data_IF_710032282438
#
_entry.id   IF_710032282438
#
_cell.length_a   1.000
_cell.length_b   1.000
_cell.length_c   1.000
_cell.angle_alpha   90.00
_cell.angle_beta   90.00
_cell.angle_gamma   90.00
#
_symmetry.space_group_name_H-M   'P 1'
#
loop_
_entity.id
_entity.type
_entity.pdbx_description
1 polymer ?
#
# COMPACT_ATOMS: atom_id res chain seq x y z
N UNK A 1 -17.58 -37.81 -15.54
CA UNK A 1 -16.23 -36.75 -14.95
C UNK A 1 -16.99 -35.76 -14.97
N UNK A 2 -17.48 -35.35 -13.56
CA UNK A 2 -18.49 -34.24 -13.37
C UNK A 2 -17.65 -33.17 -12.88
N UNK A 3 -17.18 -31.90 -14.05
CA UNK A 3 -16.63 -30.91 -14.31
C UNK A 3 -17.00 -30.08 -13.19
N UNK A 4 -16.08 -30.10 -11.88
CA UNK A 4 -16.39 -28.63 -10.81
C UNK A 4 -16.31 -27.35 -11.35
N UNK A 5 -17.35 -26.42 -11.50
CA UNK A 5 -17.19 -25.40 -11.77
C UNK A 5 -16.08 -24.92 -11.12
N UNK A 6 -14.97 -23.95 -11.65
CA UNK A 6 -13.57 -23.62 -11.04
C UNK A 6 -14.41 -21.85 -10.33
N UNK A 7 -15.12 -22.18 -9.19
CA UNK A 7 -15.62 -21.04 -8.66
C UNK A 7 -14.19 -19.85 -8.24
N UNK A 8 -14.33 -18.96 -8.59
CA UNK A 8 -13.15 -17.91 -8.73
C UNK A 8 -14.47 -17.18 -7.57
N UNK A 9 -14.22 -17.37 -5.93
CA UNK A 9 -14.48 -16.92 -5.26
C UNK A 9 -14.21 -15.19 -5.05
N UNK A 10 -15.08 -14.58 -5.18
CA UNK A 10 -14.86 -13.05 -4.40
C UNK A 10 -14.39 -12.73 -3.39
N UNK A 11 -13.47 -12.19 -3.20
CA UNK A 11 -13.79 -11.82 -1.86
C UNK A 11 -14.83 -11.22 -1.12
N UNK A 12 -14.56 -11.55 -0.06
CA UNK A 12 -16.11 -11.58 0.77
C UNK A 12 -15.85 -9.67 1.34
N UNK A 13 -17.25 -9.02 1.79
CA UNK A 13 -17.09 -7.42 1.54
C UNK A 13 -16.10 -7.43 2.76
N UNK A 14 -16.48 -8.28 3.60
CA UNK A 14 -15.41 -8.04 5.19
C UNK A 14 -13.80 -7.92 4.45
N UNK A 15 -13.43 -8.76 3.35
CA UNK A 15 -12.26 -9.42 3.59
C UNK A 15 -11.86 -7.71 2.32
N UNK A 16 -12.46 -7.00 1.61
CA UNK A 16 -12.68 -5.58 0.89
C UNK A 16 -12.33 -4.80 1.96
N UNK A 17 -13.20 -4.69 3.54
CA UNK A 17 -13.12 -3.19 4.01
C UNK A 17 -11.51 -3.97 4.89
N UNK A 18 -11.30 -5.32 5.32
CA UNK A 18 -10.32 -5.41 6.25
C UNK A 18 -8.61 -4.57 5.25
N UNK A 19 -8.84 -5.82 4.04
CA UNK A 19 -7.83 -5.14 3.19
C UNK A 19 -7.73 -3.62 3.08
N UNK A 20 -8.95 -2.82 2.94
CA UNK A 20 -8.68 -1.08 2.71
C UNK A 20 -8.07 -0.44 4.05
N UNK A 21 -8.95 -0.96 5.26
CA UNK A 21 -8.05 -0.45 6.78
C UNK A 21 -6.95 -0.79 6.77
N UNK A 22 -6.17 -2.04 6.21
CA UNK A 22 -4.78 -1.92 6.53
C UNK A 22 -3.75 -1.79 5.29
N UNK A 23 -4.24 -1.01 4.63
CA UNK A 23 -3.48 -0.35 3.38
C UNK A 23 -3.49 1.39 3.93
N UNK A 24 -5.12 1.75 4.82
CA UNK A 24 -4.93 3.17 5.30
C UNK A 24 -3.86 3.42 6.17
N UNK A 25 -3.63 1.84 7.13
CA UNK A 25 -3.03 1.95 8.67
C UNK A 25 -1.24 2.17 8.23
N UNK A 26 -1.25 1.18 7.02
CA UNK A 26 -0.09 1.23 6.48
C UNK A 26 0.64 2.27 5.98
N UNK A 27 -0.51 3.67 5.04
CA UNK A 27 -0.24 4.43 4.64
C UNK A 27 0.41 5.38 5.99
N UNK A 28 -0.42 5.53 6.96
CA UNK A 28 0.07 6.30 7.67
C UNK A 28 1.28 5.78 9.24
N UNK A 29 1.48 4.77 8.93
CA UNK A 29 2.74 3.79 9.35
C UNK A 29 3.86 4.37 8.46
N UNK A 30 3.71 3.91 6.94
CA UNK A 30 5.11 4.64 6.10
C UNK A 30 5.11 6.29 6.06
N UNK A 31 4.10 6.86 6.38
CA UNK A 31 4.17 8.00 6.74
C UNK A 31 5.52 8.38 8.09
N UNK A 32 4.69 8.32 8.84
CA UNK A 32 5.47 8.40 10.50
C UNK A 32 7.19 7.43 10.04
N UNK A 33 6.98 5.98 9.97
CA UNK A 33 8.69 5.97 9.64
C UNK A 33 9.66 6.63 8.59
N UNK A 34 8.76 7.29 7.32
CA UNK A 34 9.52 7.44 6.74
C UNK A 34 10.29 9.37 7.45
N UNK A 35 9.10 9.82 8.65
CA UNK A 35 9.69 10.48 8.91
C UNK A 35 11.11 10.62 10.01
N UNK A 36 10.27 9.39 10.98
CA UNK A 36 11.60 9.30 11.90
C UNK A 36 12.97 8.73 10.95
N UNK A 37 12.88 8.16 10.61
CA UNK A 37 14.03 7.67 9.38
C UNK A 37 14.86 9.07 9.29
N UNK A 38 14.10 9.79 8.60
CA UNK A 38 14.71 11.46 8.30
C UNK A 38 15.29 12.26 9.13
N UNK A 39 14.69 11.77 10.56
CA UNK A 39 14.85 12.94 11.95
C UNK A 39 16.10 12.28 12.51
N UNK A 40 16.33 10.85 12.13
CA UNK A 40 17.31 9.95 12.88
C UNK A 40 18.92 9.89 11.97
N UNK A 41 18.24 10.05 10.86
CA UNK A 41 19.27 10.38 9.93
C UNK A 41 20.31 12.19 9.82
N UNK A 42 19.41 12.90 10.35
CA UNK A 42 19.81 14.54 10.55
C UNK A 42 20.56 14.64 11.96
N UNK A 43 20.09 13.54 12.90
CA UNK A 43 20.83 13.70 14.22
C UNK A 43 22.13 13.05 14.22
N UNK A 44 22.20 12.11 13.44
CA UNK A 44 23.47 11.46 12.97
C UNK A 44 24.67 11.49 12.35
N UNK A 45 23.89 13.10 11.28
CA UNK A 45 24.69 13.64 10.68
C UNK A 45 24.76 12.42 9.34
N UNK A 46 24.24 11.78 9.06
CA UNK A 46 24.06 10.51 8.01
C UNK A 46 24.72 11.25 6.81
N UNK A 47 25.36 10.87 5.70
CA UNK A 47 25.80 11.46 4.39
C UNK A 47 24.39 11.58 3.40
N UNK A 48 24.31 12.03 2.63
CA UNK A 48 23.42 12.18 1.41
C UNK A 48 22.76 10.70 0.71
N UNK A 49 23.82 9.81 0.49
CA UNK A 49 23.36 8.74 0.40
C UNK A 49 22.17 7.76 1.55
N UNK A 50 22.41 8.15 2.78
CA UNK A 50 21.48 7.68 3.63
C UNK A 50 20.06 8.22 3.72
N UNK A 51 19.91 9.52 3.27
CA UNK A 51 18.72 10.46 3.32
C UNK A 51 18.44 10.26 2.24
N UNK A 52 18.95 9.99 0.91
CA UNK A 52 17.96 9.55 -0.13
C UNK A 52 18.04 7.62 -0.38
N UNK A 53 18.34 7.03 0.21
CA UNK A 53 17.86 5.93 0.47
C UNK A 53 16.62 5.67 1.05
N UNK A 54 16.35 6.43 2.66
CA UNK A 54 15.18 6.54 3.33
C UNK A 54 14.03 7.87 2.47
N UNK A 55 14.79 8.18 1.61
CA UNK A 55 13.31 8.79 0.85
C UNK A 55 13.23 8.18 0.37
N UNK A 56 13.89 7.42 -1.02
CA UNK A 56 13.20 6.54 -1.72
C UNK A 56 12.28 5.36 -1.00
N UNK A 57 13.17 4.81 -0.29
CA UNK A 57 12.44 3.48 0.41
C UNK A 57 11.18 3.51 1.13
N UNK A 58 10.90 5.20 1.87
CA UNK A 58 9.63 5.55 3.02
C UNK A 58 8.90 6.11 1.27
N UNK A 59 9.44 6.67 0.96
CA UNK A 59 8.24 7.30 -0.35
C UNK A 59 7.87 6.02 -1.41
N UNK A 60 8.60 5.27 -1.57
CA UNK A 60 7.84 4.60 -2.36
C UNK A 60 6.94 3.16 -1.39
N UNK A 61 6.85 2.96 -0.18
CA UNK A 61 6.09 2.70 0.56
C UNK A 61 4.70 3.75 0.59
N UNK A 62 4.76 4.55 1.05
CA UNK A 62 3.65 5.75 0.86
C UNK A 62 3.33 5.68 -0.13
N UNK A 63 3.86 5.46 -1.22
CA UNK A 63 2.86 5.68 -3.01
C UNK A 63 2.44 4.59 -2.98
N UNK A 64 3.10 3.08 -2.95
CA UNK A 64 2.36 2.19 -3.10
C UNK A 64 0.66 2.20 -2.11
N UNK A 65 0.53 2.41 -0.56
CA UNK A 65 -0.10 2.35 -0.15
C UNK A 65 -1.03 3.57 -0.34
N UNK A 66 -0.91 4.61 -0.50
CA UNK A 66 -1.83 5.54 -1.57
C UNK A 66 -2.03 5.39 -2.97
N UNK A 67 -1.18 4.37 -3.56
CA UNK A 67 -1.90 3.87 -4.92
C UNK A 67 -3.48 2.74 -4.85
N UNK A 68 -3.10 1.94 -3.56
CA UNK A 68 -4.63 1.02 -2.97
C UNK A 68 -5.38 2.02 -2.95
N UNK A 69 -5.24 2.79 -1.41
CA UNK A 69 -6.19 3.74 -1.39
C UNK A 69 -7.31 4.15 -2.42
N UNK A 70 -6.24 5.22 -3.30
CA UNK A 70 -7.01 5.95 -4.55
C UNK A 70 -7.87 5.03 -5.13
N UNK A 71 -7.08 3.97 -5.85
CA UNK A 71 -7.45 2.87 -6.12
C UNK A 71 -8.98 2.60 -5.98
N UNK A 72 -9.28 2.92 -4.86
CA UNK A 72 -10.93 2.57 -3.98
C UNK A 72 -11.46 3.75 -3.83
N UNK A 73 -10.77 4.51 -4.09
CA UNK A 73 -11.60 6.14 -3.44
C UNK A 73 -12.04 7.11 -5.14
N UNK A 74 -11.25 6.42 -6.12
CA UNK A 74 -12.11 7.20 -7.35
C UNK A 74 -13.58 6.44 -8.15
N UNK A 75 -14.29 6.77 -8.36
CA UNK A 75 -15.24 5.93 -8.55
C UNK A 75 -15.94 6.12 -9.65
N UNK A 76 -15.08 4.89 -10.55
CA UNK A 76 -15.22 4.49 -11.94
C UNK A 76 -15.25 2.84 -11.29
N UNK A 77 -16.73 2.56 -11.65
CA UNK A 77 -17.65 1.09 -11.91
C UNK A 77 -16.77 0.43 -12.74
N UNK A 78 -15.79 0.33 -13.45
CA UNK A 78 -15.14 -0.24 -14.40
C UNK A 78 -13.38 -0.69 -14.54
N UNK A 79 -12.74 -0.43 -13.15
CA UNK A 79 -11.70 -0.59 -13.04
C UNK A 79 -11.42 -2.09 -11.95
N UNK A 80 -12.13 -1.95 -11.80
CA UNK A 80 -12.87 -3.42 -10.57
C UNK A 80 -12.27 -5.19 -11.03
N UNK A 81 -11.45 -5.14 -12.28
CA UNK A 81 -11.22 -6.42 -12.77
C UNK A 81 -9.46 -6.95 -12.59
N UNK A 82 -9.05 -5.24 -13.02
CA UNK A 82 -7.43 -5.02 -12.95
C UNK A 82 -6.59 -5.45 -12.12
N UNK A 83 -7.13 -5.38 -10.14
CA UNK A 83 -6.13 -5.39 -9.32
C UNK A 83 -6.95 -6.77 -8.35
N UNK A 84 -6.94 -8.10 -9.04
CA UNK A 84 -6.80 -8.99 -8.13
C UNK A 84 -5.78 -9.70 -8.39
N UNK A 85 -5.14 -9.84 -7.30
CA UNK A 85 -4.14 -10.29 -7.20
C UNK A 85 -2.78 -9.41 -6.79
N UNK A 86 -2.65 -8.70 -5.37
CA UNK A 86 -1.56 -8.66 -5.12
C UNK A 86 -1.93 -9.42 -3.05
#
# INVERSE_FOLDING_TARGET
MVQKPLMTQGYSLAEEIANSISHGIGLVFGIVGLVLLLVQAVEANAGMTAIASYSLYGGSMILLFLASTLYHAIPHQRAKIWLKEI
#
